data_IF_412129080363
#
_entry.id   IF_412129080363
#
_cell.length_a   1.000
_cell.length_b   1.000
_cell.length_c   1.000
_cell.angle_alpha   90.00
_cell.angle_beta   90.00
_cell.angle_gamma   90.00
#
_symmetry.space_group_name_H-M   'P 1'
#
loop_
_entity.id
_entity.type
_entity.pdbx_description
1 polymer ?
#
# COMPACT_ATOMS: atom_id res chain seq x y z
N UNK A 1 -24.51 -5.60 17.15
CA UNK A 1 -24.29 -4.31 16.30
C UNK A 1 -25.73 -3.29 17.11
N UNK A 2 -24.64 -1.85 18.27
CA UNK A 2 -24.95 -1.04 18.80
C UNK A 2 -24.79 -0.36 17.52
N UNK A 3 -26.10 0.53 17.30
CA UNK A 3 -26.11 1.78 16.56
C UNK A 3 -25.07 2.97 16.99
N UNK A 4 -24.00 3.25 16.23
CA UNK A 4 -23.30 4.11 16.92
C UNK A 4 -23.58 5.44 17.45
N UNK A 5 -24.91 5.65 16.70
CA UNK A 5 -25.79 6.95 17.41
C UNK A 5 -27.35 6.86 16.94
N UNK A 6 -28.15 6.39 18.15
CA UNK A 6 -29.68 5.49 18.23
C UNK A 6 -30.86 6.81 17.68
N UNK A 7 -30.62 7.83 18.10
CA UNK A 7 -31.21 9.18 18.20
C UNK A 7 -31.23 9.86 16.21
N UNK A 8 -29.90 10.36 16.65
CA UNK A 8 -29.73 11.26 15.82
C UNK A 8 -27.82 11.72 15.24
N UNK A 9 -27.64 12.03 14.46
CA UNK A 9 -25.99 11.92 13.60
C UNK A 9 -25.11 12.78 14.52
N UNK A 10 -24.27 12.43 15.42
CA UNK A 10 -23.78 13.62 16.23
C UNK A 10 -22.39 14.42 14.94
N UNK A 11 -22.72 14.98 14.30
CA UNK A 11 -21.86 15.64 13.13
C UNK A 11 -20.67 16.15 13.63
N UNK A 12 -20.65 16.90 14.83
CA UNK A 12 -19.08 17.50 15.66
C UNK A 12 -18.50 16.49 16.10
N UNK A 13 -18.71 14.96 16.60
CA UNK A 13 -18.04 13.99 16.48
C UNK A 13 -17.72 13.00 15.58
N UNK A 14 -17.79 13.69 14.15
CA UNK A 14 -17.00 13.39 12.95
C UNK A 14 -15.66 14.35 12.70
N UNK A 15 -14.56 13.63 13.34
CA UNK A 15 -13.08 14.07 12.82
C UNK A 15 -12.22 14.27 12.12
N UNK A 16 -12.32 13.08 11.51
CA UNK A 16 -11.75 12.73 10.48
C UNK A 16 -12.10 11.53 9.38
N UNK A 17 -12.24 12.21 7.94
CA UNK A 17 -12.68 11.05 7.08
C UNK A 17 -11.47 10.89 6.04
N UNK A 18 -11.37 9.27 5.91
CA UNK A 18 -10.02 8.67 5.51
C UNK A 18 -10.13 7.94 4.38
N UNK A 19 -9.89 8.54 3.03
CA UNK A 19 -10.45 7.71 1.76
C UNK A 19 -8.94 7.45 1.22
N UNK A 20 -9.32 6.81 -0.43
CA UNK A 20 -8.43 6.85 -1.36
C UNK A 20 -7.89 8.13 -1.90
N UNK A 21 -7.26 8.69 -2.58
CA UNK A 21 -7.37 9.44 -3.29
C UNK A 21 -7.92 9.55 -4.60
N UNK A 22 -8.92 8.60 -5.21
CA UNK A 22 -9.60 8.91 -5.83
C UNK A 22 -10.54 10.43 -6.58
N UNK A 23 -11.00 10.72 -7.48
CA UNK A 23 -11.04 12.26 -7.31
C UNK A 23 -12.79 12.32 -7.20
N UNK A 24 -13.21 11.28 -7.09
CA UNK A 24 -14.77 11.60 -6.81
C UNK A 24 -14.72 11.19 -5.38
N UNK A 25 -14.26 10.42 -4.59
CA UNK A 25 -13.81 10.61 -3.35
C UNK A 25 -13.07 12.30 -2.13
N UNK A 26 -12.33 12.47 -3.28
CA UNK A 26 -12.34 14.01 -2.91
C UNK A 26 -13.19 14.56 -3.00
N UNK A 27 -13.72 15.14 -3.93
CA UNK A 27 -15.01 15.70 -4.34
C UNK A 27 -16.55 15.41 -3.48
N UNK A 28 -16.53 14.47 -3.53
CA UNK A 28 -17.70 13.93 -2.18
C UNK A 28 -17.23 14.36 -0.84
N UNK A 29 -16.02 13.74 -0.19
CA UNK A 29 -15.18 14.69 0.85
C UNK A 29 -15.55 15.63 1.54
N UNK A 30 -15.40 17.16 -0.07
CA UNK A 30 -15.36 18.78 -0.39
C UNK A 30 -16.80 18.52 0.60
N UNK A 31 -17.47 17.95 -0.46
CA UNK A 31 -19.15 18.21 0.08
C UNK A 31 -19.60 17.84 1.40
N UNK A 32 -18.81 17.21 1.75
CA UNK A 32 -19.53 16.53 3.30
C UNK A 32 -18.64 17.40 4.50
N UNK A 33 -17.02 18.23 4.17
CA UNK A 33 -17.18 19.01 5.03
C UNK A 33 -17.95 20.10 5.35
N UNK A 34 -18.70 20.48 4.34
CA UNK A 34 -20.16 21.46 4.65
C UNK A 34 -21.02 21.09 5.95
N UNK A 35 -20.85 19.71 5.85
CA UNK A 35 -22.48 18.70 7.18
C UNK A 35 -21.25 18.69 8.31
N UNK A 36 -20.08 18.55 8.11
CA UNK A 36 -19.26 18.18 9.36
C UNK A 36 -18.14 19.46 9.51
N UNK A 37 -17.99 20.28 10.40
CA UNK A 37 -17.54 21.52 10.45
C UNK A 37 -15.90 21.27 11.42
N UNK A 38 -15.69 20.20 12.09
CA UNK A 38 -14.60 19.26 12.40
C UNK A 38 -13.78 18.19 11.66
N UNK A 39 -14.49 17.94 10.52
CA UNK A 39 -13.91 16.80 9.76
C UNK A 39 -13.07 17.34 9.19
N UNK A 40 -11.65 16.67 9.50
CA UNK A 40 -10.57 16.54 8.51
C UNK A 40 -10.50 15.61 7.42
N UNK A 41 -10.67 15.76 5.70
CA UNK A 41 -10.31 14.86 5.08
C UNK A 41 -8.96 14.37 4.55
N UNK A 42 -8.49 13.43 4.79
CA UNK A 42 -7.68 12.98 4.69
C UNK A 42 -7.36 11.54 3.64
N UNK A 43 -6.20 11.49 2.65
CA UNK A 43 -6.34 10.26 1.94
C UNK A 43 -5.17 9.41 2.41
N UNK A 44 -4.91 8.02 2.17
CA UNK A 44 -4.55 6.85 2.51
C UNK A 44 -3.33 6.94 1.89
N UNK A 45 -1.84 7.41 3.03
CA UNK A 45 -0.86 6.94 3.46
C UNK A 45 0.08 6.13 2.63
N UNK A 46 -0.36 5.27 2.91
CA UNK A 46 -0.07 3.19 2.57
C UNK A 46 -0.56 3.72 0.69
N UNK A 47 -1.69 4.34 0.30
CA UNK A 47 -1.78 4.23 -0.78
C UNK A 47 -1.03 5.62 -1.75
N UNK A 48 -0.84 6.31 -0.93
CA UNK A 48 0.00 7.32 -1.24
C UNK A 48 1.32 7.25 -1.54
N UNK A 49 2.09 6.00 -0.73
CA UNK A 49 3.57 5.35 -1.48
C UNK A 49 3.79 4.68 -2.01
N UNK A 50 2.11 3.87 -2.44
CA UNK A 50 2.51 2.56 -3.42
C UNK A 50 1.99 3.41 -4.87
N UNK A 51 1.34 4.68 -4.84
CA UNK A 51 1.71 5.61 -5.91
C UNK A 51 3.01 5.86 -6.58
N UNK A 52 4.07 5.55 -5.25
CA UNK A 52 5.20 6.17 -5.37
C UNK A 52 6.03 4.59 -5.90
N UNK A 53 5.72 4.00 -5.30
CA UNK A 53 6.24 2.01 -5.85
C UNK A 53 5.76 1.95 -7.26
N UNK A 54 5.09 2.27 -7.72
CA UNK A 54 4.46 2.16 -9.44
C UNK A 54 4.93 3.34 -9.97
N UNK A 55 5.88 4.83 -9.99
CA UNK A 55 6.90 5.17 -10.46
C UNK A 55 7.96 4.57 -10.54
N UNK A 56 8.06 4.30 -9.50
CA UNK A 56 9.98 3.04 -9.61
C UNK A 56 10.01 2.16 -10.60
N UNK A 57 8.52 1.41 -10.65
CA UNK A 57 8.12 0.41 -11.39
C UNK A 57 7.97 0.75 -12.83
N UNK A 58 7.88 1.85 -13.38
CA UNK A 58 7.52 2.23 -14.84
C UNK A 58 8.88 3.21 -14.71
N UNK A 59 9.96 3.15 -14.16
CA UNK A 59 11.09 3.71 -14.42
C UNK A 59 11.87 2.32 -15.03
N UNK A 60 11.69 1.25 -14.74
CA UNK A 60 12.50 0.08 -14.99
C UNK A 60 11.66 -1.09 -15.60
N UNK A 61 11.61 -0.80 -17.01
CA UNK A 61 11.27 -1.44 -17.90
C UNK A 61 11.49 -3.04 -18.47
N UNK A 62 12.69 -3.57 -17.88
CA UNK A 62 13.04 -4.65 -18.50
C UNK A 62 13.41 -5.35 -17.24
N UNK A 63 13.37 -4.76 -15.89
CA UNK A 63 13.16 -5.53 -14.81
C UNK A 63 12.00 -5.56 -14.46
N UNK A 64 10.55 -4.69 -14.96
CA UNK A 64 9.36 -5.12 -14.92
C UNK A 64 8.81 -6.47 -15.64
N UNK A 65 9.80 -6.01 -16.80
CA UNK A 65 9.29 -7.12 -17.82
C UNK A 65 10.25 -8.19 -17.27
N UNK A 66 11.10 -8.53 -16.61
CA UNK A 66 12.07 -9.65 -15.84
C UNK A 66 10.99 -10.40 -14.83
N UNK A 67 10.78 -9.71 -14.03
CA UNK A 67 9.33 -10.24 -12.78
C UNK A 67 8.27 -10.65 -13.44
N UNK A 68 7.82 -10.07 -14.46
CA UNK A 68 6.30 -10.44 -15.28
C UNK A 68 6.95 -11.79 -15.87
N UNK A 69 7.49 -11.99 -16.16
CA UNK A 69 7.92 -12.79 -16.97
C UNK A 69 8.41 -14.26 -16.44
N UNK A 70 9.17 -14.33 -15.32
CA UNK A 70 10.14 -14.66 -14.75
C UNK A 70 8.92 -16.17 -13.63
N UNK A 71 7.89 -15.36 -13.12
CA UNK A 71 7.07 -15.95 -12.81
C UNK A 71 5.82 -16.47 -13.72
N UNK A 72 5.72 -16.33 -14.58
CA UNK A 72 5.12 -17.02 -16.19
C UNK A 72 6.05 -18.61 -16.90
N UNK A 73 7.05 -18.57 -16.16
CA UNK A 73 7.80 -19.42 -16.71
C UNK A 73 7.43 -20.66 -15.53
N UNK A 74 6.54 -20.73 -14.61
CA UNK A 74 6.19 -21.52 -13.34
C UNK A 74 4.83 -21.77 -13.48
N UNK A 75 3.64 -21.45 -14.29
CA UNK A 75 2.80 -21.32 -14.39
C UNK A 75 2.22 -22.45 -15.05
N UNK A 76 1.64 -23.78 -15.20
CA UNK A 76 1.35 -24.77 -15.16
C UNK A 76 2.11 -25.44 -15.65
N UNK A 77 3.31 -25.89 -14.75
CA UNK A 77 4.49 -25.92 -15.56
C UNK A 77 5.19 -26.90 -14.36
N UNK A 78 4.86 -27.97 -13.69
CA UNK A 78 4.99 -29.45 -12.82
C UNK A 78 6.70 -29.46 -12.70
N UNK A 79 7.10 -30.16 -13.98
CA UNK A 79 8.40 -30.44 -14.82
C UNK A 79 9.53 -28.94 -14.10
N UNK A 80 9.25 -27.88 -15.09
CA UNK A 80 9.77 -27.05 -14.68
C UNK A 80 9.99 -26.39 -13.17
N UNK A 81 9.09 -26.57 -12.25
CA UNK A 81 9.13 -25.88 -10.80
C UNK A 81 9.63 -27.08 -10.28
N UNK A 82 10.06 -28.21 -10.64
CA UNK A 82 10.70 -29.41 -10.18
C UNK A 82 12.08 -29.35 -10.15
N UNK A 83 12.70 -29.11 -11.23
CA UNK A 83 14.08 -28.56 -11.82
C UNK A 83 14.47 -27.13 -10.76
N UNK A 84 13.21 -26.46 -10.65
CA UNK A 84 13.55 -25.37 -9.44
C UNK A 84 13.84 -25.43 -7.99
N UNK A 85 13.07 -26.64 -7.53
CA UNK A 85 13.37 -27.33 -6.14
C UNK A 85 14.52 -27.99 -6.29
N UNK A 86 14.80 -28.60 -7.09
CA UNK A 86 16.18 -29.59 -6.91
C UNK A 86 16.82 -28.98 -7.28
N UNK A 87 17.16 -27.76 -7.76
CA UNK A 87 18.50 -27.00 -7.91
C UNK A 87 18.46 -26.15 -6.51
N UNK A 88 17.61 -25.56 -6.24
CA UNK A 88 17.05 -24.29 -4.98
C UNK A 88 16.40 -24.58 -3.84
N UNK A 89 16.54 -26.09 -3.01
CA UNK A 89 15.11 -26.63 -2.42
C UNK A 89 14.42 -25.10 -1.23
N UNK A 90 15.66 -24.81 -0.80
CA UNK A 90 15.55 -23.86 0.39
C UNK A 90 14.58 -22.21 -0.22
N UNK A 91 15.19 -22.20 -1.54
CA UNK A 91 14.97 -21.34 -1.67
C UNK A 91 13.37 -20.71 -2.79
N UNK A 92 12.65 -19.91 -2.04
CA UNK A 92 11.03 -19.56 -2.40
C UNK A 92 11.27 -19.45 -3.62
N UNK A 93 9.89 -19.50 -4.86
CA UNK A 93 9.65 -19.62 -5.79
C UNK A 93 9.87 -18.27 -6.16
N UNK A 94 9.71 -17.54 -7.13
CA UNK A 94 9.76 -15.87 -8.08
C UNK A 94 8.23 -15.06 -7.37
N UNK A 95 8.09 -14.56 -6.90
CA UNK A 95 7.38 -13.64 -6.15
C UNK A 95 6.17 -13.57 -6.98
N UNK A 96 5.31 -13.26 -7.02
CA UNK A 96 3.82 -12.50 -7.81
C UNK A 96 3.67 -11.06 -7.13
N UNK A 97 3.96 -9.99 -8.04
CA UNK A 97 3.39 -8.67 -7.73
C UNK A 97 1.94 -9.22 -7.74
N UNK A 98 1.33 -8.88 -6.61
CA UNK A 98 -0.31 -8.35 -6.63
C UNK A 98 -0.49 -7.16 -6.73
N UNK A 99 -1.24 -7.25 -8.04
CA UNK A 99 -2.02 -5.51 -8.15
C UNK A 99 -2.42 -5.16 -7.15
N UNK A 100 -3.45 -5.69 -6.32
CA UNK A 100 -3.96 -5.54 -5.23
C UNK A 100 -3.50 -5.41 -3.93
N UNK A 101 -1.99 -6.13 -3.94
CA UNK A 101 -1.36 -5.64 -3.25
C UNK A 101 -0.32 -4.86 -2.75
N UNK A 102 -0.29 -3.72 -1.85
CA UNK A 102 0.57 -2.56 -2.33
C UNK A 102 2.10 -2.64 -2.33
N UNK A 103 2.89 -2.27 -3.14
CA UNK A 103 4.86 -2.42 -2.77
C UNK A 103 4.85 -3.74 -3.01
N UNK A 104 4.39 -4.84 -3.12
CA UNK A 104 4.96 -5.96 -3.71
C UNK A 104 5.73 -6.19 -4.86
N UNK A 105 6.21 -5.28 -6.05
CA UNK A 105 6.87 -5.45 -6.61
C UNK A 105 8.50 -5.19 -6.35
N UNK A 106 8.53 -4.04 -5.24
CA UNK A 106 9.23 -3.57 -4.96
C UNK A 106 9.81 -4.51 -3.78
N UNK A 107 9.19 -5.63 -3.27
CA UNK A 107 10.09 -6.92 -2.36
C UNK A 107 10.17 -7.68 -3.74
N UNK A 108 9.46 -7.89 -5.01
CA UNK A 108 9.97 -9.02 -6.19
C UNK A 108 11.21 -8.53 -6.26
N UNK A 109 11.43 -7.38 -7.01
CA UNK A 109 12.59 -6.58 -7.54
C UNK A 109 13.98 -7.16 -5.83
N UNK A 110 12.95 -6.88 -4.40
CA UNK A 110 14.56 -7.36 -3.72
C UNK A 110 14.66 -8.94 -3.89
N UNK A 111 13.91 -9.64 -4.28
CA UNK A 111 14.07 -11.19 -4.45
C UNK A 111 14.97 -11.26 -5.59
N UNK A 112 14.62 -10.85 -6.49
CA UNK A 112 16.01 -10.91 -7.68
C UNK A 112 17.22 -10.51 -7.66
N UNK A 113 17.22 -9.48 -7.19
CA UNK A 113 18.61 -8.52 -6.59
C UNK A 113 19.35 -9.72 -5.83
N UNK A 114 18.61 -10.19 -4.67
CA UNK A 114 19.10 -11.08 -3.54
C UNK A 114 19.89 -12.21 -4.27
N UNK A 115 19.00 -12.78 -4.80
CA UNK A 115 19.20 -14.79 -5.63
C UNK A 115 19.44 -14.30 -7.24
N UNK A 116 19.85 -12.79 -7.24
CA UNK A 116 20.41 -13.32 -8.88
C UNK A 116 20.74 -14.04 -9.86
N UNK A 117 22.06 -14.39 -9.17
CA UNK A 117 23.16 -15.34 -9.56
C UNK A 117 22.46 -16.81 -9.60
N UNK A 118 21.74 -17.50 -8.14
CA UNK A 118 21.11 -18.52 -8.19
C UNK A 118 20.07 -18.37 -9.84
N UNK A 119 19.00 -17.69 -9.34
CA UNK A 119 17.70 -17.76 -10.01
C UNK A 119 17.87 -17.65 -12.02
N UNK A 120 19.55 -16.27 -12.26
CA UNK A 120 19.68 -16.58 -13.58
C UNK A 120 20.62 -18.13 -14.24
N UNK A 121 21.22 -19.12 -13.05
CA UNK A 121 21.22 -19.97 -13.23
C UNK A 121 20.37 -21.00 -13.54
N UNK A 122 19.69 -21.16 -12.75
CA UNK A 122 18.75 -22.26 -13.19
C UNK A 122 17.62 -21.63 -14.67
N UNK A 123 17.39 -20.38 -14.78
CA UNK A 123 16.67 -19.82 -15.65
C UNK A 123 17.15 -20.28 -16.97
N UNK A 124 18.57 -20.13 -17.63
CA UNK A 124 19.83 -20.86 -18.29
C UNK A 124 19.97 -22.23 -18.52
N UNK A 125 19.13 -22.82 -17.42
CA UNK A 125 19.04 -23.79 -18.06
C UNK A 125 17.61 -24.74 -18.51
N UNK A 126 16.31 -23.86 -18.56
CA UNK A 126 15.46 -23.86 -19.53
C UNK A 126 15.37 -24.07 -20.63
N UNK A 127 15.23 -24.70 -21.20
CA UNK A 127 14.92 -24.51 -22.85
C UNK A 127 14.37 -23.54 -23.77
N UNK A 128 14.69 -22.41 -24.54
CA UNK A 128 14.81 -21.30 -24.62
C UNK A 128 13.68 -21.03 -25.88
N UNK A 129 13.23 -22.84 -25.99
CA UNK A 129 12.04 -22.48 -27.26
C UNK A 129 10.88 -22.87 -26.73
N UNK A 130 11.23 -23.69 -25.42
CA UNK A 130 9.52 -24.30 -24.61
C UNK A 130 8.77 -23.14 -24.15
N UNK A 131 9.10 -21.82 -24.44
CA UNK A 131 8.26 -20.83 -24.03
C UNK A 131 8.55 -19.13 -24.54
N UNK A 132 8.23 -18.51 -24.62
CA UNK A 132 8.38 -16.97 -25.06
C UNK A 132 8.49 -16.74 -23.59
N UNK A 133 8.06 -16.68 -22.53
CA UNK A 133 8.67 -16.24 -21.32
C UNK A 133 10.24 -16.61 -20.86
N UNK A 134 10.24 -17.59 -21.04
CA UNK A 134 12.05 -18.32 -20.85
C UNK A 134 12.96 -17.38 -22.09
N UNK A 135 12.50 -17.19 -23.47
CA UNK A 135 12.92 -16.69 -24.31
C UNK A 135 13.57 -15.72 -23.81
N UNK A 136 12.30 -14.70 -22.98
CA UNK A 136 12.06 -13.10 -23.15
C UNK A 136 12.99 -13.43 -21.51
N UNK A 137 13.17 -13.88 -21.02
CA UNK A 137 13.37 -13.73 -19.02
C UNK A 137 15.68 -14.02 -19.75
N UNK A 138 15.50 -15.23 -20.35
CA UNK A 138 17.12 -15.08 -20.57
C UNK A 138 17.65 -14.11 -21.09
N UNK A 139 17.32 -13.02 -22.18
CA UNK A 139 17.73 -12.19 -22.47
C UNK A 139 17.90 -10.85 -21.70
N UNK A 140 16.68 -10.76 -20.57
CA UNK A 140 17.01 -9.81 -19.88
C UNK A 140 17.94 -9.83 -19.18
N UNK A 141 18.53 -11.05 -18.53
CA UNK A 141 20.01 -11.39 -17.66
C UNK A 141 20.60 -10.61 -18.63
N UNK A 142 21.39 -9.37 -18.24
CA UNK A 142 22.15 -8.79 -18.23
C UNK A 142 22.89 -7.93 -16.90
N UNK A 143 24.44 -7.13 -17.41
CA UNK A 143 24.67 -6.36 -16.68
C UNK A 143 24.00 -4.94 -16.40
N UNK A 144 22.83 -4.75 -17.24
CA UNK A 144 22.52 -3.54 -16.81
C UNK A 144 21.25 -4.17 -15.79
N UNK A 145 20.71 -5.12 -16.14
CA UNK A 145 19.24 -5.26 -15.47
C UNK A 145 19.79 -6.06 -14.13
N UNK A 146 21.24 -6.32 -13.18
CA UNK A 146 21.81 -6.69 -12.46
C UNK A 146 22.03 -5.13 -11.49
N UNK A 147 22.88 -4.37 -12.16
CA UNK A 147 22.96 -3.15 -11.90
C UNK A 147 21.57 -2.90 -11.55
N UNK A 148 20.14 -2.45 -12.41
CA UNK A 148 19.28 -1.83 -11.62
C UNK A 148 18.79 -2.19 -10.82
N UNK A 149 18.68 -4.07 -10.75
CA UNK A 149 18.04 -4.34 -9.50
C UNK A 149 18.95 -3.76 -8.09
N UNK A 150 20.07 -3.89 -8.35
CA UNK A 150 21.00 -3.21 -7.05
C UNK A 150 20.55 -1.69 -6.85
N UNK A 151 20.16 -1.09 -7.59
CA UNK A 151 19.98 0.22 -7.97
C UNK A 151 18.56 0.89 -7.23
N UNK A 152 17.63 -0.27 -7.21
CA UNK A 152 16.27 -0.36 -6.86
C UNK A 152 16.19 -0.63 -5.26
N UNK A 153 16.88 -1.99 -4.78
CA UNK A 153 16.93 -2.43 -3.80
C UNK A 153 17.51 -1.48 -2.62
N UNK A 154 18.52 -0.92 -3.31
CA UNK A 154 19.52 0.28 -1.96
C UNK A 154 18.85 1.62 -2.38
N UNK A 155 17.96 1.97 -2.67
CA UNK A 155 17.21 3.45 -2.85
C UNK A 155 15.91 3.20 -2.56
N UNK A 156 15.26 2.08 -3.23
CA UNK A 156 13.40 2.11 -2.78
C UNK A 156 13.16 1.13 -2.25
N UNK A 157 14.12 0.02 -1.34
CA UNK A 157 13.32 -1.30 -0.81
C UNK A 157 12.37 -0.54 0.84
N UNK A 158 12.84 1.04 1.28
CA UNK A 158 12.19 1.53 1.84
C UNK A 158 10.60 2.01 2.24
N UNK A 159 10.56 2.12 0.95
CA UNK A 159 8.77 2.42 0.33
C UNK A 159 7.83 1.01 0.64
N UNK A 160 8.79 0.10 0.27
CA UNK A 160 7.27 -1.76 0.67
C UNK A 160 7.39 -1.67 1.92
N UNK A 161 8.63 -1.89 2.79
CA UNK A 161 9.00 -2.50 4.05
C UNK A 161 8.25 -0.93 4.96
N UNK A 162 7.78 0.45 4.22
CA UNK A 162 6.98 1.44 5.38
C UNK A 162 5.84 1.11 4.62
N UNK A 163 5.35 1.01 3.49
CA UNK A 163 3.72 0.28 3.49
C UNK A 163 2.90 -0.78 4.36
N UNK A 164 4.02 -2.05 4.70
CA UNK A 164 3.65 -3.08 5.74
C UNK A 164 3.78 -2.21 7.11
N UNK A 165 4.52 -1.21 7.48
CA UNK A 165 4.49 -0.80 8.87
C UNK A 165 2.92 -0.31 8.61
N UNK A 166 2.28 0.95 7.66
CA UNK A 166 1.56 1.80 7.38
C UNK A 166 0.20 0.95 7.50
N UNK A 167 0.32 -0.34 7.38
CA UNK A 167 -0.84 -1.24 7.27
C UNK A 167 -1.26 -1.79 9.22
N UNK A 168 -0.21 -1.97 9.67
CA UNK A 168 -0.30 -1.91 10.75
C UNK A 168 -1.07 -1.80 12.15
N UNK A 169 -2.20 -2.51 12.28
CA UNK A 169 -3.19 -1.68 13.04
C UNK A 169 -2.48 -1.68 14.74
N UNK A 170 -3.20 0.03 14.85
CA UNK A 170 -3.20 0.19 16.73
C UNK A 170 -1.89 1.21 16.54
N UNK A 171 -1.17 1.58 15.42
CA UNK A 171 -0.34 2.47 15.58
C UNK A 171 -0.71 3.98 15.80
N UNK A 172 0.23 5.26 17.00
CA UNK A 172 -0.29 5.99 17.10
C UNK A 172 0.17 7.09 15.85
N UNK A 173 -0.33 8.29 15.89
CA UNK A 173 -0.37 9.03 14.44
C UNK A 173 0.90 9.60 14.29
N UNK A 174 2.14 9.79 15.80
CA UNK A 174 3.23 10.93 15.39
C UNK A 174 3.88 9.59 14.82
N UNK A 175 4.02 8.35 15.23
CA UNK A 175 4.96 7.17 14.78
C UNK A 175 4.57 7.00 13.14
N UNK A 176 3.45 6.83 12.74
CA UNK A 176 2.76 6.58 11.39
C UNK A 176 3.21 7.77 10.66
N UNK A 177 3.48 8.97 10.62
CA UNK A 177 3.63 9.88 10.05
C UNK A 177 5.50 10.56 10.37
N UNK A 178 6.24 9.77 11.26
CA UNK A 178 7.49 9.67 10.87
C UNK A 178 8.29 8.37 10.51
N UNK A 179 7.47 7.51 10.22
CA UNK A 179 7.31 6.56 8.75
C UNK A 179 7.63 7.51 7.60
N UNK A 180 6.48 8.10 7.20
CA UNK A 180 6.40 8.79 5.53
C UNK A 180 7.87 10.17 5.74
N UNK A 181 8.09 10.54 7.02
CA UNK A 181 9.13 11.46 6.70
C UNK A 181 10.22 10.52 7.17
N UNK A 182 10.60 9.44 7.38
CA UNK A 182 11.81 8.76 6.55
C UNK A 182 11.42 7.99 5.78
N UNK A 183 10.47 8.05 5.08
CA UNK A 183 10.95 7.17 3.19
C UNK A 183 10.88 8.84 2.59
N UNK A 184 10.49 10.06 2.63
CA UNK A 184 11.04 11.36 2.44
C UNK A 184 12.62 11.45 2.55
N UNK A 185 13.09 11.19 3.89
CA UNK A 185 14.64 11.56 4.46
C UNK A 185 15.61 10.41 3.12
N UNK A 186 15.28 9.44 3.13
CA UNK A 186 15.81 8.43 2.42
C UNK A 186 15.28 8.54 0.75
N UNK A 187 14.56 8.91 0.48
CA UNK A 187 14.08 9.35 -0.81
C UNK A 187 15.26 10.45 -1.33
N UNK A 188 15.47 11.56 -0.88
CA UNK A 188 16.04 12.68 -1.11
C UNK A 188 17.40 12.51 -1.25
N UNK A 189 18.03 11.09 -0.70
CA UNK A 189 19.70 11.20 -0.20
C UNK A 189 19.54 10.30 -1.25
N UNK A 190 18.58 9.40 -1.85
CA UNK A 190 18.64 8.87 -3.58
C UNK A 190 19.50 9.68 -4.79
N UNK A 191 20.48 9.45 -5.17
CA UNK A 191 21.20 10.39 -6.12
C UNK A 191 20.65 9.63 -7.98
N UNK A 192 20.61 10.38 -8.79
CA UNK A 192 20.33 9.91 -9.87
C UNK A 192 19.01 10.46 -10.74
N UNK A 193 19.12 10.43 -12.05
CA UNK A 193 17.50 11.15 -12.31
C UNK A 193 16.62 10.38 -12.28
N UNK A 194 16.37 8.76 -12.11
CA UNK A 194 15.29 8.52 -11.69
C UNK A 194 14.95 9.02 -9.82
N UNK A 195 15.57 8.72 -9.32
CA UNK A 195 15.32 9.04 -7.94
C UNK A 195 15.05 10.51 -7.66
N UNK A 196 15.31 11.31 -8.23
CA UNK A 196 15.31 12.59 -8.52
C UNK A 196 13.35 13.03 -9.26
N UNK A 197 12.96 12.44 -9.95
CA UNK A 197 11.69 11.56 -10.32
C UNK A 197 10.74 11.34 -9.20
N UNK A 198 11.21 10.25 -8.81
CA UNK A 198 10.46 9.50 -7.61
C UNK A 198 10.66 10.16 -6.11
N UNK A 199 11.47 11.08 -5.69
CA UNK A 199 11.41 12.08 -4.90
C UNK A 199 10.07 13.56 -4.84
N UNK A 200 10.37 13.45 -6.29
CA UNK A 200 9.07 14.75 -7.03
C UNK A 200 7.63 14.16 -7.07
N UNK A 201 7.73 12.88 -7.31
CA UNK A 201 6.39 12.24 -7.02
C UNK A 201 6.03 12.03 -5.55
N UNK A 202 6.72 11.86 -5.20
CA UNK A 202 6.48 11.82 -3.29
C UNK A 202 5.74 13.16 -2.91
N UNK A 203 6.30 14.41 -3.10
CA UNK A 203 5.93 15.38 -2.90
C UNK A 203 5.10 15.63 -3.49
N UNK A 204 4.91 15.72 -4.80
CA UNK A 204 3.06 15.81 -5.40
C UNK A 204 1.84 14.84 -4.57
N UNK A 205 2.30 14.00 -3.89
CA UNK A 205 1.20 12.75 -3.48
C UNK A 205 0.78 13.51 -2.15
N UNK A 206 1.96 13.54 -1.55
CA UNK A 206 1.77 14.07 -0.30
C UNK A 206 1.04 15.65 -0.17
N UNK A 207 1.61 16.58 -0.89
CA UNK A 207 0.86 17.91 -1.38
C UNK A 207 -0.30 18.07 -1.71
N UNK A 208 -0.71 17.03 -2.38
CA UNK A 208 -2.41 16.71 -3.14
C UNK A 208 -3.01 16.11 -2.07
N UNK A 209 -2.74 15.71 -0.56
CA UNK A 209 -3.53 15.00 -0.25
C UNK A 209 -3.83 16.05 1.44
N UNK A 210 -5.22 16.51 1.17
CA UNK A 210 -5.80 17.69 1.88
C UNK A 210 -5.83 17.85 3.44
N UNK A 211 -5.74 16.65 4.00
CA UNK A 211 -5.63 16.43 5.31
C UNK A 211 -4.02 16.26 6.15
N UNK A 212 -3.31 16.03 5.08
CA UNK A 212 -1.64 15.57 5.57
C UNK A 212 -0.78 16.83 5.97
N UNK A 213 -1.07 18.02 6.03
CA UNK A 213 -0.14 18.66 6.96
C UNK A 213 -1.24 19.08 7.72
N UNK A 214 -2.30 19.77 8.03
CA UNK A 214 -2.82 19.61 9.64
C UNK A 214 -2.56 18.09 10.41
N UNK A 215 -3.01 17.24 9.98
CA UNK A 215 -1.92 15.89 10.77
C UNK A 215 -0.83 16.37 11.02
N UNK A 216 0.55 16.31 10.45
CA UNK A 216 1.41 16.95 10.69
C UNK A 216 1.23 17.76 11.86
N UNK A 217 0.70 18.87 11.88
CA UNK A 217 0.24 20.06 12.94
C UNK A 217 -0.32 19.54 14.46
N UNK A 218 -0.90 18.53 13.84
CA UNK A 218 -1.86 18.02 15.44
C UNK A 218 -1.05 17.16 15.51
N UNK A 219 -0.04 16.35 15.11
CA UNK A 219 0.95 14.81 15.29
C UNK A 219 2.41 16.02 16.37
N UNK A 220 2.47 17.12 15.61
CA UNK A 220 3.52 18.07 15.95
C UNK A 220 2.65 18.66 17.76
N UNK A 221 1.86 19.42 18.03
CA UNK A 221 1.00 19.36 19.37
C UNK A 221 1.01 18.31 19.97
N UNK A 222 0.28 17.23 19.66
CA UNK A 222 0.39 16.13 20.39
C UNK A 222 1.76 15.54 20.72
N UNK A 223 3.00 15.76 20.32
CA UNK A 223 4.51 15.58 21.03
C UNK A 223 4.95 16.65 21.64
N UNK A 224 4.24 17.92 22.27
CA UNK A 224 4.64 18.89 22.68
C UNK A 224 5.53 19.90 21.97
N UNK A 225 5.27 19.84 20.70
CA UNK A 225 5.78 20.93 19.70
C UNK A 225 5.52 21.72 19.74
N UNK A 226 6.21 23.30 19.85
CA UNK A 226 5.98 24.81 19.50
C UNK A 226 5.36 24.84 18.07
N UNK A 227 3.87 24.91 17.86
CA UNK A 227 3.28 25.02 16.22
C UNK A 227 2.31 25.80 16.33
N UNK A 228 2.54 26.96 15.10
CA UNK A 228 1.27 27.22 15.10
C UNK A 228 0.31 26.58 14.47
N UNK A 229 -1.25 26.31 15.19
CA UNK A 229 -2.12 26.43 14.35
C UNK A 229 -3.56 26.60 14.06
N UNK A 230 -3.41 27.08 12.25
CA UNK A 230 -4.74 27.57 11.82
C UNK A 230 -5.66 26.76 11.94
N UNK A 231 -7.03 27.30 13.34
CA UNK A 231 -8.29 26.35 13.33
C UNK A 231 -9.28 27.40 12.62
N UNK A 232 -9.08 28.07 11.81
CA UNK A 232 -9.81 29.14 11.29
C UNK A 232 -11.06 28.44 10.60
N UNK A 233 -10.77 27.96 10.17
CA UNK A 233 -11.83 26.62 8.99
C UNK A 233 -12.10 25.52 9.70
N UNK A 234 -11.66 25.14 11.26
CA UNK A 234 -11.64 23.96 11.66
C UNK A 234 -12.26 24.27 13.12
N UNK A 235 -13.40 23.74 13.37
CA UNK A 235 -13.86 24.25 15.01
C UNK A 235 -13.02 23.38 15.87
N UNK A 236 -11.95 22.96 15.77
CA UNK A 236 -11.60 22.21 17.12
C UNK A 236 -10.90 22.58 17.89
N UNK A 237 -11.26 21.95 19.33
CA UNK A 237 -11.26 22.48 20.33
C UNK A 237 -9.71 21.18 20.83
N UNK A 238 -9.54 21.96 22.38
CA UNK A 238 -8.31 21.16 22.97
C UNK A 238 -8.55 19.28 23.09
N UNK A 239 -9.80 19.07 23.47
CA UNK A 239 -10.56 17.68 23.46
C UNK A 239 -10.25 17.26 22.59
N UNK A 240 -10.75 17.71 21.55
CA UNK A 240 -10.49 16.89 19.52
C UNK A 240 -9.42 16.77 19.39
N UNK A 241 -8.51 17.73 19.17
CA UNK A 241 -7.33 17.28 19.23
C UNK A 241 -6.60 15.99 20.03
N UNK A 242 -7.01 15.61 21.38
CA UNK A 242 -6.11 14.02 22.02
C UNK A 242 -7.20 13.05 21.07
N UNK A 243 -8.23 13.14 20.11
CA UNK A 243 -8.86 12.01 20.05
C UNK A 243 -8.28 11.84 18.64
N UNK A 244 -7.09 12.21 17.97
CA UNK A 244 -5.93 12.04 17.40
C UNK A 244 -4.97 11.39 17.48
N UNK A 245 -4.67 11.21 18.93
CA UNK A 245 -3.30 10.17 19.46
C UNK A 245 -3.32 9.01 18.43
N UNK A 246 -4.25 8.25 18.14
CA UNK A 246 -4.28 6.91 17.24
C UNK A 246 -5.74 7.40 15.91
N UNK A 247 -5.12 8.22 15.53
CA UNK A 247 -6.08 8.84 13.98
C UNK A 247 -5.12 7.78 13.20
N UNK A 248 -6.16 7.21 12.50
CA UNK A 248 -5.27 6.27 11.18
C UNK A 248 -5.43 7.45 9.71
N UNK A 249 -3.86 6.59 9.16
CA UNK A 249 -3.90 7.31 8.34
C UNK A 249 -3.50 6.89 6.88
N UNK A 250 -4.16 5.26 7.26
CA UNK A 250 -4.30 4.44 6.24
C UNK A 250 -5.84 3.38 6.07
N UNK A 251 -5.99 3.67 4.61
CA UNK A 251 -7.79 2.66 4.65
C UNK A 251 -7.99 1.28 4.63
N UNK A 252 -6.44 0.57 4.85
CA UNK A 252 -6.61 -0.54 4.66
C UNK A 252 -7.75 -1.41 5.63
N UNK A 253 -7.37 -0.93 6.39
CA UNK A 253 -8.38 -1.84 7.63
C UNK A 253 -10.42 -1.57 6.59
N UNK A 254 -10.57 -0.76 6.37
CA UNK A 254 -11.63 -0.23 5.41
C UNK A 254 -11.40 -1.12 4.37
N UNK A 255 -10.92 -1.37 3.42
CA UNK A 255 -10.63 -2.13 2.08
C UNK A 255 -11.05 -3.58 2.77
N UNK A 256 -10.26 -4.39 3.24
CA UNK A 256 -10.18 -5.75 3.95
C UNK A 256 -12.14 -6.03 4.62
N UNK A 257 -12.49 -4.86 5.03
CA UNK A 257 -14.17 -5.27 5.64
C UNK A 257 -14.86 -5.15 4.45
N UNK A 258 -14.13 -4.33 3.39
CA UNK A 258 -15.36 -4.49 2.00
C UNK A 258 -15.39 -5.60 1.25
N UNK A 259 -14.09 -6.24 1.69
CA UNK A 259 -14.04 -7.96 0.77
C UNK A 259 -15.00 -8.91 1.75
N UNK A 260 -15.18 -8.35 2.92
CA UNK A 260 -16.00 -9.60 3.94
C UNK A 260 -17.70 -8.95 3.50
N UNK A 261 -17.95 -7.87 3.29
CA UNK A 261 -19.21 -7.23 3.00
C UNK A 261 -19.32 -7.56 1.45
N UNK A 262 -18.35 -7.88 0.62
CA UNK A 262 -18.59 -8.35 -0.93
C UNK A 262 -19.19 -9.81 -0.87
N UNK A 263 -18.74 -10.62 -0.17
CA UNK A 263 -19.29 -11.95 0.57
C UNK A 263 -20.54 -11.92 0.51
N UNK A 264 -21.64 -10.74 1.45
CA UNK A 264 -22.68 -10.67 1.30
C UNK A 264 -23.60 -9.83 0.69
N UNK A 265 -23.11 -8.95 -0.28
CA UNK A 265 -23.35 -8.09 -1.40
C UNK A 265 -23.83 -9.16 -2.56
N UNK A 266 -23.25 -10.19 -3.11
CA UNK A 266 -22.89 -10.78 -4.04
C UNK A 266 -24.02 -10.45 -4.64
N UNK A 267 -24.41 -11.11 -5.97
CA UNK A 267 -25.38 -11.12 -6.62
C UNK A 267 -25.90 -12.31 -6.59
N UNK A 268 -25.14 -13.12 -6.07
CA UNK A 268 -26.23 -14.69 -5.86
C UNK A 268 -26.78 -14.78 -4.84
N UNK A 269 -26.47 -14.01 -3.39
CA UNK A 269 -27.49 -13.78 -2.13
C UNK A 269 -28.82 -12.38 -2.07
N UNK A 270 -30.07 -12.75 -3.22
CA UNK A 270 -30.70 -11.69 -3.05
C UNK A 270 -32.05 -12.09 -2.18
N UNK A 271 -31.98 -12.80 -0.72
CA UNK A 271 -33.31 -13.33 -0.05
C UNK A 271 -32.46 -12.90 1.23
N UNK A 272 -31.78 -11.97 1.45
CA UNK A 272 -31.07 -11.29 3.10
C UNK A 272 -32.55 -10.81 4.03
N UNK A 273 -33.37 -11.70 4.78
CA UNK A 273 -33.78 -10.81 5.36
C UNK A 273 -32.85 -10.14 6.44
N UNK A 274 -33.30 -9.11 7.50
CA UNK A 274 -32.28 -7.73 8.55
C UNK A 274 -31.89 -8.92 9.29
N UNK A 275 -32.33 -9.78 9.50
CA UNK A 275 -32.08 -10.69 10.70
C UNK A 275 -30.89 -11.83 9.96
N UNK A 276 -30.89 -12.14 8.96
CA UNK A 276 -30.11 -13.04 8.30
C UNK A 276 -28.93 -12.45 8.01
N UNK A 277 -29.33 -11.08 7.78
CA UNK A 277 -27.98 -9.95 7.62
C UNK A 277 -26.89 -9.97 8.16
N UNK A 278 -27.60 -9.43 9.37
CA UNK A 278 -26.66 -9.37 10.49
C UNK A 278 -26.13 -10.63 11.08
N UNK A 279 -26.88 -11.77 10.89
CA UNK A 279 -26.20 -12.73 11.25
C UNK A 279 -24.87 -13.24 10.48
N UNK A 280 -25.32 -13.15 9.23
CA UNK A 280 -23.91 -13.19 7.60
C UNK A 280 -22.93 -11.83 8.13
N UNK A 281 -23.29 -10.93 8.62
CA UNK A 281 -22.07 -9.71 9.11
C UNK A 281 -20.93 -10.30 10.51
N UNK A 282 -21.77 -10.54 11.71
CA UNK A 282 -21.48 -11.26 12.75
C UNK A 282 -20.12 -12.42 12.15
N UNK A 283 -20.80 -13.69 11.30
CA UNK A 283 -20.05 -14.61 10.87
C UNK A 283 -18.74 -14.30 10.13
N UNK A 284 -18.74 -12.96 8.92
CA UNK A 284 -17.98 -13.07 8.33
C UNK A 284 -16.82 -11.70 9.06
N UNK A 285 -17.15 -11.01 10.15
CA UNK A 285 -16.44 -10.40 10.89
C UNK A 285 -15.41 -11.21 12.05
N UNK A 286 -15.81 -12.27 12.49
CA UNK A 286 -15.58 -13.42 13.43
C UNK A 286 -15.03 -14.38 12.87
N UNK A 287 -15.09 -15.01 11.35
CA UNK A 287 -14.61 -15.49 10.86
C UNK A 287 -12.87 -15.27 10.94
N UNK A 288 -11.86 -15.56 11.67
CA UNK A 288 -10.45 -15.83 11.39
C UNK A 288 -10.10 -16.74 10.49
N UNK A 289 -10.23 -15.73 9.40
CA UNK A 289 -9.52 -16.67 8.01
C UNK A 289 -7.89 -16.21 7.92
N UNK A 290 -7.38 -17.21 8.10
CA UNK A 290 -5.83 -17.62 8.29
C UNK A 290 -6.11 -17.47 6.12
N UNK A 291 -5.67 -16.16 5.53
CA UNK A 291 -5.37 -16.26 4.13
C UNK A 291 -4.13 -17.08 3.70
N UNK A 292 -4.45 -18.61 3.15
CA UNK A 292 -3.22 -19.76 2.39
C UNK A 292 -3.31 -18.67 0.96
#
# INVERSE_FOLDING_TARGET
MNLLWPNKVERENVLLFLTDAAPYMVKAAKGLQVLYPKMIHATCLAHALHRVAEEVRESYFDVDKLIANGKKIFVKAPLRLQKFKEEAPSLPLPPKPILTRWGTWLDAADYYCTHYSVIENIFMKFDRDDSSSIRTVQNLFSSTTSRNLAYIKSNFSVISKSIIRLEAVGMQLCNALQIVKKVESELHQAQGEVAVKISAKLQNVLQRNPGYSTLCTISDILCGKEVEFDNSELELDASDLTCFKYAPVTSCDVERSFSKYKAIVSDNRRSFKFENLKMHVVIQCNSTEKED
#
